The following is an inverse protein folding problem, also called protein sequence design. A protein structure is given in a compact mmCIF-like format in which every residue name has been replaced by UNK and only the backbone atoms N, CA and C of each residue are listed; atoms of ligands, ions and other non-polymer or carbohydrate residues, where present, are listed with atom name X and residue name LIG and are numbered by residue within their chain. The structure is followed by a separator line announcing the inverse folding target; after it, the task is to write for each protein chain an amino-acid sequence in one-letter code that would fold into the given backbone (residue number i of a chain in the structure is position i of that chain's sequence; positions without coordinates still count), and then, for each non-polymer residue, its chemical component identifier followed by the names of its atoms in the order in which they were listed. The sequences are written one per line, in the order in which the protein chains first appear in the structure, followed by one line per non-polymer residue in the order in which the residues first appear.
data_IF_263920396779
#
_entry.id   IF_263920396779
#
_cell.length_a   1.000
_cell.length_b   1.000
_cell.length_c   1.000
_cell.angle_alpha   90.00
_cell.angle_beta   90.00
_cell.angle_gamma   90.00
#
_symmetry.space_group_name_H-M   'P 1'
#
loop_
_entity.id
_entity.type
_entity.pdbx_description
1 polymer ?
#
# COMPACT_ATOMS: atom_id res chain seq x y z
N UNK A 1 -34.03 35.79 -3.32
CA UNK A 1 -32.91 34.50 -3.27
C UNK A 1 -33.25 33.47 -2.89
N UNK A 2 -33.57 32.31 -3.87
CA UNK A 2 -34.07 30.95 -3.84
C UNK A 2 -32.57 30.15 -3.21
N UNK A 3 -32.84 29.62 -2.21
CA UNK A 3 -32.14 28.72 -1.07
C UNK A 3 -32.17 27.44 -2.16
N UNK A 4 -31.62 27.35 -3.27
CA UNK A 4 -31.83 25.56 -3.27
C UNK A 4 -30.92 24.45 -3.08
N UNK A 5 -31.87 24.01 -2.17
CA UNK A 5 -31.20 23.02 -1.61
C UNK A 5 -29.51 22.35 -2.11
N UNK A 6 -28.23 21.68 -1.37
CA UNK A 6 -27.46 21.41 -2.42
C UNK A 6 -27.78 20.08 -2.43
N UNK A 7 -27.75 19.69 -3.70
CA UNK A 7 -27.84 18.32 -4.26
C UNK A 7 -27.60 17.14 -3.32
N UNK A 8 -27.58 15.70 -3.39
CA UNK A 8 -26.82 14.70 -2.20
C UNK A 8 -25.52 14.55 -2.86
N UNK A 9 -25.05 14.85 -4.30
CA UNK A 9 -23.67 14.42 -4.35
C UNK A 9 -22.89 15.24 -3.96
N UNK A 10 -23.61 17.20 -4.12
CA UNK A 10 -22.82 18.17 -3.83
C UNK A 10 -22.38 17.98 -2.10
N UNK A 11 -23.61 17.51 -0.92
CA UNK A 11 -23.37 16.85 0.45
C UNK A 11 -22.32 16.04 0.21
N UNK A 12 -22.33 14.79 0.07
CA UNK A 12 -21.34 13.78 -0.17
C UNK A 12 -19.94 14.15 -0.75
N UNK A 13 -19.86 15.33 -1.41
CA UNK A 13 -18.52 15.88 -2.19
C UNK A 13 -18.31 16.51 -0.91
N UNK A 14 -18.60 17.45 -0.44
CA UNK A 14 -18.43 18.74 0.00
C UNK A 14 -18.57 18.33 1.86
N UNK A 15 -18.82 17.61 2.60
CA UNK A 15 -19.26 16.87 4.02
C UNK A 15 -18.09 16.45 4.44
N UNK A 16 -17.35 17.51 5.56
CA UNK A 16 -16.76 16.72 6.06
C UNK A 16 -16.59 16.71 7.62
N UNK A 17 -16.16 15.60 7.63
CA UNK A 17 -15.93 14.85 8.98
C UNK A 17 -15.83 15.72 10.22
N UNK A 18 -16.62 16.21 11.32
CA UNK A 18 -16.96 17.09 12.25
C UNK A 18 -15.47 16.83 13.33
N UNK A 19 -14.48 17.94 13.60
CA UNK A 19 -13.93 17.49 15.10
C UNK A 19 -14.75 16.84 16.07
N UNK A 20 -13.98 15.70 16.36
CA UNK A 20 -14.90 14.79 17.78
C UNK A 20 -14.16 15.37 19.21
N UNK A 21 -14.67 15.50 20.15
CA UNK A 21 -14.21 15.34 21.47
C UNK A 21 -13.79 14.08 21.91
N UNK A 22 -12.47 13.82 22.62
CA UNK A 22 -11.91 12.88 22.69
C UNK A 22 -12.67 11.96 23.44
N UNK A 23 -13.80 12.27 24.52
CA UNK A 23 -14.31 11.13 25.82
C UNK A 23 -15.41 10.74 25.04
N UNK A 24 -16.34 11.44 24.47
CA UNK A 24 -17.68 11.07 23.80
C UNK A 24 -17.71 9.69 23.23
N UNK A 25 -17.10 9.10 22.69
CA UNK A 25 -16.16 8.25 21.39
C UNK A 25 -15.07 7.34 21.57
N UNK A 26 -14.53 7.28 23.02
CA UNK A 26 -13.39 6.39 23.42
C UNK A 26 -13.91 4.88 22.98
N UNK A 27 -15.10 4.48 23.39
CA UNK A 27 -15.64 3.09 23.50
C UNK A 27 -15.37 2.82 21.69
N UNK A 28 -16.40 3.38 21.13
CA UNK A 28 -16.26 2.79 19.39
C UNK A 28 -15.20 3.70 18.73
N UNK A 29 -14.45 4.08 19.19
CA UNK A 29 -13.03 4.08 18.60
C UNK A 29 -12.26 3.06 18.91
N UNK A 30 -12.16 2.78 20.23
CA UNK A 30 -11.48 1.61 20.69
C UNK A 30 -11.77 0.09 20.20
N UNK A 31 -12.89 -0.18 19.86
CA UNK A 31 -13.85 -1.11 18.85
C UNK A 31 -13.24 -1.38 17.69
N UNK A 32 -13.34 -0.07 16.38
CA UNK A 32 -13.28 0.11 15.50
C UNK A 32 -11.44 -0.09 15.67
N UNK A 33 -10.06 0.10 16.33
CA UNK A 33 -9.07 -0.15 16.35
C UNK A 33 -8.65 -1.37 16.58
N UNK A 34 -9.48 -2.32 17.44
CA UNK A 34 -9.60 -3.73 17.37
C UNK A 34 -9.66 -4.49 16.41
N UNK A 35 -11.00 -4.08 15.82
CA UNK A 35 -11.85 -4.29 14.33
C UNK A 35 -10.72 -4.37 13.03
N UNK A 36 -10.44 -2.99 12.96
CA UNK A 36 -8.97 -2.69 11.76
C UNK A 36 -7.63 -3.76 12.43
N UNK A 37 -7.17 -3.83 13.40
CA UNK A 37 -6.10 -4.74 13.67
C UNK A 37 -6.13 -6.52 13.53
N UNK A 38 -7.64 -6.60 13.70
CA UNK A 38 -8.14 -7.81 13.37
C UNK A 38 -8.06 -8.37 12.31
N UNK A 39 -8.81 -7.59 11.19
CA UNK A 39 -9.22 -7.42 9.39
C UNK A 39 -7.88 -7.51 8.77
N UNK A 40 -6.40 -6.73 9.77
CA UNK A 40 -4.98 -6.48 9.15
C UNK A 40 -4.70 -8.23 9.08
N UNK A 41 -5.07 -8.79 10.50
CA UNK A 41 -4.21 -10.26 10.82
C UNK A 41 -4.89 -10.85 9.93
N UNK A 42 -6.12 -10.93 9.85
CA UNK A 42 -7.15 -11.97 9.22
C UNK A 42 -6.41 -11.58 7.41
N UNK A 43 -6.52 -10.51 7.19
CA UNK A 43 -6.05 -9.99 5.80
C UNK A 43 -4.13 -11.06 5.56
N UNK A 44 -3.70 -10.99 6.39
CA UNK A 44 -2.73 -11.26 6.77
C UNK A 44 -2.73 -13.31 6.74
N UNK A 45 -3.32 -13.52 6.98
CA UNK A 45 -3.43 -15.01 7.10
C UNK A 45 -4.18 -15.38 6.23
N UNK A 46 -5.05 -14.62 4.98
CA UNK A 46 -5.78 -15.07 3.78
C UNK A 46 -4.61 -14.54 2.77
N UNK A 47 -3.74 -13.63 3.29
CA UNK A 47 -2.57 -13.45 2.20
C UNK A 47 -2.00 -14.20 0.77
N UNK A 48 -1.99 -15.75 1.34
CA UNK A 48 -2.02 -16.98 0.53
C UNK A 48 -2.75 -17.28 -0.69
N UNK A 49 -3.95 -16.62 0.24
CA UNK A 49 -5.21 -17.08 -1.35
C UNK A 49 -5.40 -15.84 -1.77
N UNK A 50 -4.63 -14.38 -1.48
CA UNK A 50 -5.53 -12.82 -2.15
C UNK A 50 -3.88 -13.21 -3.49
N UNK A 51 -4.37 -12.58 -4.34
CA UNK A 51 -3.17 -12.00 -5.70
C UNK A 51 -1.73 -11.68 -5.23
N UNK A 52 -1.71 -11.09 -3.77
CA UNK A 52 -0.81 -9.64 -3.15
C UNK A 52 0.14 -10.34 -3.09
N UNK A 53 0.74 -11.87 -3.46
CA UNK A 53 1.80 -12.39 -3.26
C UNK A 53 2.54 -12.17 -4.84
N UNK A 54 3.25 -11.30 -4.75
CA UNK A 54 3.61 -10.49 -5.89
C UNK A 54 5.43 -10.87 -6.53
N UNK A 55 5.46 -12.11 -6.51
CA UNK A 55 7.01 -12.56 -6.28
C UNK A 55 7.22 -14.35 -6.79
N UNK A 56 8.03 -14.20 -8.14
CA UNK A 56 8.22 -15.45 -9.00
C UNK A 56 7.41 -16.06 -10.01
N UNK A 57 8.48 -16.90 -10.92
CA UNK A 57 7.40 -17.79 -11.43
C UNK A 57 6.54 -18.70 -10.84
N UNK A 58 5.70 -19.08 -11.40
CA UNK A 58 4.19 -20.01 -10.64
C UNK A 58 2.90 -18.31 -10.56
N UNK A 59 3.41 -16.92 -10.73
CA UNK A 59 2.27 -15.90 -10.36
C UNK A 59 1.35 -15.81 -11.19
N UNK A 60 0.42 -16.98 -11.17
CA UNK A 60 -0.59 -16.98 -11.98
C UNK A 60 -1.20 -18.81 -11.58
N UNK A 61 -1.10 -18.95 -10.86
CA UNK A 61 -1.87 -20.17 -10.10
C UNK A 61 -3.06 -19.59 -9.80
N UNK A 62 -4.65 -20.02 -10.50
CA UNK A 62 -5.44 -19.92 -9.70
C UNK A 62 -5.81 -19.28 -8.09
N UNK A 63 -6.58 -18.32 -7.97
CA UNK A 63 -6.73 -18.33 -6.33
C UNK A 63 -7.24 -19.12 -5.92
N UNK A 64 -7.01 -20.84 -5.67
CA UNK A 64 -6.93 -21.55 -4.74
C UNK A 64 -7.01 -21.55 -3.34
N UNK A 65 -8.63 -21.70 -2.83
CA UNK A 65 -8.27 -21.46 -1.77
C UNK A 65 -7.99 -22.85 -0.59
N UNK A 66 -7.51 -24.06 -1.64
CA UNK A 66 -6.96 -25.48 -1.33
C UNK A 66 -5.68 -24.83 -1.39
N UNK A 67 -4.99 -24.09 -1.56
CA UNK A 67 -3.62 -23.75 -1.85
C UNK A 67 -2.76 -24.03 -0.26
N UNK A 68 -3.43 -23.07 0.47
CA UNK A 68 -2.80 -22.92 2.09
C UNK A 68 -3.01 -24.34 2.67
N UNK A 69 -4.20 -24.70 2.43
CA UNK A 69 -4.30 -26.32 3.41
C UNK A 69 -3.59 -27.04 2.61
N UNK A 70 -3.39 -27.29 1.74
CA UNK A 70 -2.31 -28.14 0.45
C UNK A 70 -1.37 -28.25 0.97
N UNK A 71 -0.55 -26.57 0.58
CA UNK A 71 0.66 -26.29 1.11
C UNK A 71 1.15 -26.88 2.72
N UNK A 72 0.57 -26.61 3.43
CA UNK A 72 0.14 -26.99 4.70
C UNK A 72 0.40 -28.07 4.71
N UNK A 73 -0.44 -29.04 4.77
CA UNK A 73 -0.08 -30.65 4.29
C UNK A 73 0.50 -31.16 3.96
N UNK A 74 1.00 -30.59 2.70
CA UNK A 74 2.65 -31.31 2.34
C UNK A 74 3.60 -31.04 3.33
N UNK A 75 4.11 -29.68 3.21
CA UNK A 75 4.85 -29.52 4.71
C UNK A 75 4.76 -30.46 6.09
N UNK A 76 3.55 -30.09 6.23
CA UNK A 76 3.04 -31.49 8.20
C UNK A 76 3.81 -32.86 7.47
N UNK A 77 3.36 -33.20 6.14
CA UNK A 77 3.20 -34.58 5.52
C UNK A 77 5.11 -34.88 5.92
N UNK A 78 5.89 -34.31 5.26
CA UNK A 78 7.88 -34.55 5.28
C UNK A 78 7.91 -34.10 6.77
N UNK A 79 7.86 -33.15 7.27
CA UNK A 79 8.12 -32.94 8.64
C UNK A 79 7.06 -31.78 9.21
N UNK A 80 6.16 -32.35 10.57
CA UNK A 80 5.34 -32.35 10.96
C UNK A 80 5.67 -30.81 11.95
N UNK A 81 7.19 -30.66 12.35
CA UNK A 81 7.69 -29.82 12.65
C UNK A 81 7.36 -28.60 12.51
N UNK A 82 8.09 -28.52 10.90
CA UNK A 82 7.85 -27.24 10.21
C UNK A 82 6.16 -27.02 9.99
N UNK A 83 4.97 -27.62 9.92
CA UNK A 83 4.12 -27.71 9.95
C UNK A 83 3.76 -26.60 10.91
N UNK A 84 3.94 -26.93 12.14
CA UNK A 84 3.56 -26.49 13.51
C UNK A 84 4.27 -25.28 13.67
N UNK A 85 5.56 -25.50 13.07
CA UNK A 85 6.02 -24.16 12.95
C UNK A 85 5.61 -22.59 12.57
N UNK A 86 5.21 -23.01 11.52
CA UNK A 86 4.37 -22.33 9.87
C UNK A 86 3.19 -21.82 10.93
N UNK A 87 2.55 -22.65 11.78
CA UNK A 87 1.37 -21.79 12.35
C UNK A 87 1.23 -21.11 13.51
N UNK A 88 2.42 -21.68 14.35
CA UNK A 88 3.09 -20.66 15.86
C UNK A 88 3.29 -19.77 14.81
N UNK A 89 4.20 -19.22 13.71
CA UNK A 89 4.55 -18.25 13.30
C UNK A 89 3.54 -17.41 12.82
N UNK A 90 2.48 -17.83 12.12
CA UNK A 90 1.20 -17.11 11.77
C UNK A 90 0.67 -16.29 13.15
N UNK A 91 0.19 -17.33 13.92
CA UNK A 91 -0.64 -16.84 15.30
C UNK A 91 0.63 -15.68 16.16
N UNK A 92 1.66 -15.80 15.93
CA UNK A 92 2.56 -15.32 16.55
C UNK A 92 2.40 -13.28 16.02
N UNK A 93 2.60 -13.85 14.80
CA UNK A 93 2.55 -12.61 13.74
C UNK A 93 1.07 -11.92 13.80
N UNK A 94 -0.07 -12.75 13.47
CA UNK A 94 -1.57 -11.99 13.90
C UNK A 94 -1.63 -11.50 15.12
N UNK A 95 -1.06 -11.66 16.30
CA UNK A 95 -0.98 -11.36 17.88
C UNK A 95 -0.52 -9.53 17.40
N UNK A 96 1.23 -10.04 17.21
CA UNK A 96 1.88 -9.21 17.21
C UNK A 96 1.09 -7.66 15.83
N UNK A 97 0.69 -7.64 14.90
CA UNK A 97 -0.19 -7.22 14.07
C UNK A 97 -1.84 -7.02 15.41
N UNK A 98 -2.06 -7.24 15.57
CA UNK A 98 -3.52 -6.70 16.86
C UNK A 98 -2.89 -6.21 17.84
N UNK A 99 -1.91 -6.26 18.69
CA UNK A 99 -1.50 -6.28 19.66
C UNK A 99 -0.44 -5.06 19.55
N UNK A 100 0.40 -5.03 18.48
CA UNK A 100 1.01 -3.67 17.69
C UNK A 100 0.47 -2.54 17.74
N UNK A 101 -0.78 -2.74 16.54
CA UNK A 101 -1.58 -2.06 16.51
C UNK A 101 -2.79 -1.25 17.88
N UNK A 102 -3.26 -2.37 18.39
CA UNK A 102 -3.99 -1.51 19.70
C UNK A 102 -2.92 -0.81 20.59
N UNK A 103 -1.38 -1.09 20.54
CA UNK A 103 -0.73 -0.50 21.28
C UNK A 103 -0.32 1.27 20.25
N UNK A 104 -0.15 0.90 18.67
CA UNK A 104 0.00 2.40 18.42
C UNK A 104 -1.21 3.17 18.84
N UNK A 105 -2.23 2.98 18.63
CA UNK A 105 -3.86 3.67 19.05
C UNK A 105 -3.61 4.04 20.25
N UNK A 106 -3.49 2.95 21.47
CA UNK A 106 -4.25 3.27 22.76
C UNK A 106 -2.58 4.43 23.32
N UNK A 107 -1.62 3.97 23.04
CA UNK A 107 -0.31 4.05 23.39
C UNK A 107 0.21 5.28 23.26
N UNK A 108 -0.78 6.41 22.00
CA UNK A 108 -0.24 7.94 21.39
C UNK A 108 -0.32 9.05 22.53
N UNK A 109 -1.56 8.70 23.55
CA UNK A 109 -1.84 9.87 24.54
C UNK A 109 -0.51 9.74 25.10
N UNK A 110 0.01 8.80 25.64
CA UNK A 110 1.59 8.53 26.63
C UNK A 110 2.40 8.72 25.91
N UNK A 111 2.89 9.05 24.52
CA UNK A 111 3.64 9.18 23.61
C UNK A 111 3.93 10.35 23.03
N UNK A 112 2.49 10.89 22.61
CA UNK A 112 1.80 12.47 22.25
C UNK A 112 1.85 14.06 23.32
N UNK A 113 1.29 13.25 24.77
CA UNK A 113 0.63 14.11 25.65
C UNK A 113 -1.40 14.72 24.90
N UNK A 114 -1.44 13.80 23.62
CA UNK A 114 -2.97 14.01 23.07
C UNK A 114 -3.36 12.39 22.66
N UNK A 115 -5.20 12.80 22.77
CA UNK A 115 -5.42 11.09 21.97
C UNK A 115 -5.60 11.49 20.69
N UNK A 116 -5.38 10.26 20.23
CA UNK A 116 -5.42 10.07 18.40
C UNK A 116 -6.75 10.65 18.26
N UNK A 117 -6.42 11.59 17.16
CA UNK A 117 -7.36 12.49 16.37
C UNK A 117 -8.35 11.17 15.87
N UNK A 118 -9.55 11.80 16.17
CA UNK A 118 -10.86 10.64 16.17
C UNK A 118 -11.28 11.06 14.53
N UNK A 119 -11.39 12.32 13.89
CA UNK A 119 -11.14 12.51 12.63
C UNK A 119 -10.57 11.93 11.91
N UNK A 120 -9.86 12.01 12.13
CA UNK A 120 -8.41 10.88 11.13
C UNK A 120 -8.29 9.25 11.13
N UNK A 121 -8.99 8.78 12.68
CA UNK A 121 -9.40 7.36 12.89
C UNK A 121 -10.21 7.01 12.20
N UNK A 122 -11.18 7.82 11.69
CA UNK A 122 -12.55 7.48 10.62
C UNK A 122 -12.35 7.90 9.30
N UNK A 123 -11.76 9.28 8.94
CA UNK A 123 -11.37 9.36 7.46
C UNK A 123 -10.88 8.24 6.57
N UNK A 124 -9.11 7.83 7.34
CA UNK A 124 -8.22 7.13 6.50
C UNK A 124 -9.01 5.78 6.30
N UNK A 125 -9.02 4.94 7.69
CA UNK A 125 -9.82 3.59 6.78
C UNK A 125 -11.34 3.97 6.03
N UNK A 126 -12.08 4.70 6.41
CA UNK A 126 -12.91 5.20 5.01
C UNK A 126 -12.47 5.19 3.45
N UNK A 127 -11.35 5.75 3.75
CA UNK A 127 -10.79 5.89 2.28
C UNK A 127 -10.61 4.55 1.71
N UNK A 128 -9.88 3.77 2.37
CA UNK A 128 -9.13 2.27 2.17
C UNK A 128 -10.77 1.45 2.25
N UNK A 129 -11.77 1.78 2.73
CA UNK A 129 -13.15 0.89 1.97
C UNK A 129 -13.44 1.28 1.35
N UNK A 130 -13.22 2.92 0.90
CA UNK A 130 -13.65 3.37 -0.46
C UNK A 130 -12.87 3.13 -1.76
N UNK A 131 -11.79 2.48 -1.71
CA UNK A 131 -10.57 2.08 -2.56
C UNK A 131 -11.06 0.48 -2.73
N UNK A 132 -11.63 0.09 -2.04
CA UNK A 132 -12.17 -1.44 -1.86
C UNK A 132 -13.34 -1.79 -2.93
N UNK A 133 -14.40 -0.65 -2.62
CA UNK A 133 -15.34 -0.54 -2.89
C UNK A 133 -15.03 0.02 -4.72
N UNK A 134 -14.52 1.14 -4.87
CA UNK A 134 -14.31 1.05 -6.16
C UNK A 134 -13.40 0.32 -7.08
N UNK A 135 -12.19 -0.24 -6.48
CA UNK A 135 -12.35 -1.66 -7.28
C UNK A 135 -13.48 -3.01 -7.14
N UNK A 136 -14.13 -2.77 -7.05
CA UNK A 136 -14.78 -4.22 -6.86
C UNK A 136 -15.87 -3.71 -8.00
N UNK A 137 -16.04 -2.30 -7.96
CA UNK A 137 -17.10 -1.51 -9.43
C UNK A 137 -16.26 -1.37 -10.49
N UNK A 138 -15.12 -1.20 -10.50
CA UNK A 138 -14.38 -1.59 -11.38
C UNK A 138 -14.13 -2.83 -11.95
N UNK A 139 -13.61 -3.78 -11.27
CA UNK A 139 -13.85 -4.92 -12.11
C UNK A 139 -14.75 -5.57 -12.35
N UNK A 140 -16.07 -5.33 -11.76
CA UNK A 140 -17.50 -5.63 -12.36
C UNK A 140 -17.51 -5.11 -13.65
N UNK A 141 -17.24 -3.42 -13.62
CA UNK A 141 -17.24 -2.31 -15.23
C UNK A 141 -16.46 -3.18 -16.51
N UNK A 142 -15.42 -3.80 -15.96
CA UNK A 142 -14.41 -5.23 -17.09
C UNK A 142 -15.30 -5.74 -17.50
N UNK A 143 -15.96 -6.45 -16.17
CA UNK A 143 -16.80 -7.87 -16.39
C UNK A 143 -18.04 -7.11 -17.32
N UNK A 144 -18.48 -6.44 -17.50
CA UNK A 144 -19.68 -5.39 -18.46
C UNK A 144 -18.78 -5.24 -19.82
N UNK A 145 -17.83 -4.88 -19.59
CA UNK A 145 -17.20 -4.40 -20.59
C UNK A 145 -16.74 -5.87 -21.22
N UNK A 146 -16.43 -6.74 -20.84
CA UNK A 146 -15.60 -7.95 -22.03
C UNK A 146 -17.07 -8.73 -22.07
N UNK A 147 -18.40 -8.59 -21.03
CA UNK A 147 -19.54 -9.37 -22.24
C UNK A 147 -19.74 -8.34 -23.60
N UNK A 148 -19.78 -7.14 -23.45
CA UNK A 148 -20.15 -6.20 -24.54
C UNK A 148 -19.59 -6.33 -25.50
N UNK A 149 -18.41 -6.39 -25.29
CA UNK A 149 -17.35 -7.96 -26.47
C UNK A 149 -17.23 -9.34 -26.82
N UNK A 150 -17.93 -9.43 -26.31
CA UNK A 150 -18.27 -11.24 -26.61
C UNK A 150 -17.98 -12.09 -25.41
N UNK A 151 -16.98 -11.67 -24.50
CA UNK A 151 -16.58 -12.59 -23.80
C UNK A 151 -17.33 -12.89 -22.70
N UNK A 152 -17.10 -14.21 -21.45
CA UNK A 152 -17.88 -14.36 -20.74
C UNK A 152 -17.67 -12.67 -19.73
N UNK A 153 -18.82 -12.87 -19.19
CA UNK A 153 -18.68 -11.63 -17.79
C UNK A 153 -17.91 -12.37 -16.77
N UNK A 154 -17.85 -13.47 -16.63
CA UNK A 154 -16.79 -13.65 -15.37
C UNK A 154 -15.38 -13.83 -15.67
N UNK A 155 -15.20 -13.90 -17.26
CA UNK A 155 -13.74 -13.50 -17.73
C UNK A 155 -13.45 -11.93 -17.52
N UNK A 156 -14.27 -10.95 -17.42
CA UNK A 156 -14.19 -9.64 -17.26
C UNK A 156 -13.76 -9.64 -16.01
N UNK A 157 -15.09 -10.12 -15.35
CA UNK A 157 -14.51 -9.96 -13.61
C UNK A 157 -13.19 -10.60 -12.68
N UNK A 158 -12.70 -11.87 -13.56
CA UNK A 158 -11.37 -12.00 -13.50
C UNK A 158 -10.42 -11.68 -13.93
N UNK A 159 -10.51 -10.33 -15.22
CA UNK A 159 -9.30 -10.30 -16.02
C UNK A 159 -7.75 -9.89 -15.38
N UNK A 160 -8.19 -9.54 -14.61
CA UNK A 160 -6.54 -9.22 -13.77
C UNK A 160 -5.54 -10.46 -13.41
N UNK A 161 -6.55 -11.40 -12.50
CA UNK A 161 -5.90 -12.72 -12.36
C UNK A 161 -5.97 -13.81 -14.08
N UNK A 162 -6.56 -13.44 -14.73
CA UNK A 162 -6.56 -14.04 -16.31
C UNK A 162 -5.17 -13.50 -16.52
N UNK A 163 -4.80 -12.57 -16.50
CA UNK A 163 -3.83 -11.37 -16.95
C UNK A 163 -2.70 -12.42 -16.59
N UNK A 164 -2.45 -12.20 -14.91
CA UNK A 164 -1.57 -12.59 -14.06
C UNK A 164 -1.58 -14.09 -14.82
N UNK A 165 -2.38 -15.32 -15.13
CA UNK A 165 -2.15 -16.27 -15.46
C UNK A 165 -1.57 -16.32 -16.52
N UNK A 166 -1.98 -15.75 -17.58
CA UNK A 166 -1.60 -16.04 -19.04
C UNK A 166 0.29 -15.27 -18.71
N UNK A 167 0.58 -14.15 -17.94
CA UNK A 167 1.86 -13.49 -17.80
C UNK A 167 2.21 -15.10 -17.27
N UNK A 168 2.57 -15.80 -16.66
CA UNK A 168 2.86 -16.82 -15.53
C UNK A 168 3.51 -18.03 -16.94
N UNK A 169 2.16 -18.40 -17.90
CA UNK A 169 2.57 -18.92 -18.41
C UNK A 169 3.27 -18.54 -20.08
N UNK A 170 3.19 -17.18 -20.49
CA UNK A 170 4.10 -16.65 -21.18
C UNK A 170 5.36 -16.92 -20.52
N UNK A 171 5.75 -16.32 -19.27
CA UNK A 171 7.25 -16.46 -18.55
C UNK A 171 7.59 -18.27 -18.65
N UNK A 172 6.97 -18.47 -18.07
CA UNK A 172 7.63 -20.22 -18.35
C UNK A 172 7.38 -20.78 -19.35
N UNK A 173 7.35 -20.31 -20.73
CA UNK A 173 7.20 -20.39 -22.02
C UNK A 173 8.38 -19.96 -22.65
N UNK A 174 8.80 -19.34 -22.07
CA UNK A 174 9.33 -17.97 -23.27
C UNK A 174 10.76 -17.94 -22.42
N UNK A 175 10.77 -17.11 -20.70
CA UNK A 175 12.10 -16.66 -20.13
C UNK A 175 12.86 -17.97 -19.47
N UNK A 176 14.29 -18.18 -19.87
CA UNK A 176 14.69 -19.21 -19.68
C UNK A 176 15.55 -18.98 -18.30
N UNK A 177 15.76 -20.29 -17.29
CA UNK A 177 16.26 -20.20 -16.18
C UNK A 177 17.66 -20.38 -16.82
N UNK A 178 18.50 -19.05 -16.58
CA UNK A 178 19.67 -19.35 -16.87
C UNK A 178 20.63 -19.48 -15.95
N UNK A 179 20.47 -19.37 -14.35
CA UNK A 179 21.07 -20.36 -13.01
C UNK A 179 19.98 -20.83 -12.32
N UNK A 180 19.81 -22.20 -11.96
CA UNK A 180 19.18 -22.92 -11.03
C UNK A 180 19.96 -22.55 -10.04
N UNK A 181 19.18 -21.71 -9.13
CA UNK A 181 20.17 -21.43 -7.37
C UNK A 181 19.43 -22.50 -6.29
N UNK A 182 19.71 -22.78 -5.15
CA UNK A 182 19.05 -23.39 -4.08
C UNK A 182 17.70 -22.83 -4.02
N UNK A 183 16.55 -23.23 -3.62
CA UNK A 183 15.36 -22.80 -3.10
C UNK A 183 15.64 -21.32 -2.01
N UNK A 184 16.08 -21.41 -1.24
CA UNK A 184 16.48 -20.30 -0.13
C UNK A 184 17.44 -18.86 -0.81
N UNK A 185 18.30 -19.40 -1.45
CA UNK A 185 18.98 -18.67 -2.28
C UNK A 185 18.30 -17.88 -3.51
N UNK A 186 17.77 -18.33 -4.02
CA UNK A 186 16.90 -18.07 -5.48
C UNK A 186 15.89 -17.03 -4.79
N UNK A 187 15.44 -17.54 -3.51
CA UNK A 187 14.61 -16.25 -2.87
C UNK A 187 14.89 -15.00 -2.76
N UNK A 188 16.37 -15.44 -2.24
CA UNK A 188 17.06 -13.95 -1.34
C UNK A 188 17.75 -12.88 -3.04
N UNK A 189 18.24 -13.56 -3.98
CA UNK A 189 18.66 -13.04 -5.28
C UNK A 189 17.16 -12.53 -5.96
N UNK A 190 16.33 -13.05 -5.69
CA UNK A 190 15.13 -12.81 -7.16
C UNK A 190 13.99 -11.64 -6.24
N UNK A 191 14.14 -11.93 -4.58
CA UNK A 191 13.41 -10.22 -3.68
C UNK A 191 14.71 -9.19 -3.78
N UNK A 192 15.96 -9.46 -4.00
CA UNK A 192 16.97 -8.28 -4.03
C UNK A 192 16.86 -8.04 -5.54
N UNK A 193 16.41 -8.42 -6.40
CA UNK A 193 16.55 -8.29 -7.83
C UNK A 193 14.91 -7.80 -8.39
N UNK A 194 14.18 -7.93 -7.87
CA UNK A 194 12.87 -7.86 -7.92
C UNK A 194 12.43 -6.22 -7.54
N UNK A 195 13.33 -6.36 -6.01
CA UNK A 195 13.04 -4.97 -5.41
C UNK A 195 13.33 -4.06 -5.91
N UNK A 196 14.72 -3.84 -6.80
CA UNK A 196 14.25 -2.46 -7.66
C UNK A 196 13.33 -2.54 -8.96
N UNK A 197 12.33 -3.17 -9.12
CA UNK A 197 11.00 -2.82 -9.93
C UNK A 197 10.35 -2.28 -8.92
N UNK A 198 9.96 -2.63 -7.64
CA UNK A 198 9.21 -2.08 -6.71
C UNK A 198 9.99 -1.03 -6.29
N UNK A 199 11.21 -0.36 -5.70
CA UNK A 199 11.96 0.82 -6.04
C UNK A 199 11.56 1.62 -6.73
N UNK A 200 12.00 1.33 -7.72
CA UNK A 200 11.32 1.83 -9.31
C UNK A 200 9.98 2.16 -9.27
N UNK A 201 9.33 1.98 -9.10
CA UNK A 201 7.72 1.86 -9.15
C UNK A 201 7.67 3.05 -7.73
N UNK A 202 7.94 2.51 -6.70
CA UNK A 202 7.39 3.64 -5.96
C UNK A 202 8.40 4.78 -5.85
N UNK A 203 9.49 4.99 -6.57
CA UNK A 203 10.09 6.50 -6.58
C UNK A 203 9.64 7.29 -8.12
N UNK A 204 9.17 6.54 -9.12
CA UNK A 204 8.12 6.74 -10.14
C UNK A 204 7.07 7.44 -9.71
N UNK A 205 6.32 7.08 -8.20
CA UNK A 205 4.83 7.64 -7.89
C UNK A 205 5.45 8.85 -6.99
N UNK A 206 6.57 9.28 -6.93
CA UNK A 206 7.04 10.32 -6.44
C UNK A 206 7.05 11.57 -7.12
N UNK A 207 7.84 10.84 -8.37
CA UNK A 207 8.46 11.79 -9.73
C UNK A 207 7.26 12.00 -10.57
N UNK A 208 6.42 11.20 -10.77
CA UNK A 208 5.10 11.24 -11.99
C UNK A 208 3.78 11.95 -11.36
N UNK A 209 3.33 12.48 -11.62
CA UNK A 209 2.19 13.35 -11.44
C UNK A 209 1.16 12.43 -11.69
N UNK A 210 0.73 11.65 -12.66
CA UNK A 210 -0.49 10.68 -12.31
C UNK A 210 0.04 9.68 -11.96
N UNK A 211 0.85 8.83 -11.28
CA UNK A 211 1.23 8.11 -10.15
C UNK A 211 0.91 8.34 -8.54
N UNK A 212 1.91 9.90 -8.59
CA UNK A 212 1.05 10.73 -7.05
C UNK A 212 0.12 11.03 -7.35
N UNK A 213 -0.40 11.10 -7.85
CA UNK A 213 -1.72 11.41 -7.85
C UNK A 213 -3.32 10.65 -7.94
N UNK A 214 -3.00 9.62 -8.25
CA UNK A 214 -3.68 8.72 -8.60
C UNK A 214 -3.25 7.35 -7.69
N UNK A 215 -2.15 7.19 -7.11
CA UNK A 215 -1.63 6.05 -6.88
C UNK A 215 -1.03 6.30 -5.50
N UNK A 216 -0.35 7.17 -5.46
CA UNK A 216 0.63 7.48 -4.04
C UNK A 216 -0.30 8.28 -2.85
N UNK A 217 -0.54 9.43 -3.28
CA UNK A 217 -0.67 10.77 -2.14
C UNK A 217 -1.58 10.17 -1.13
N UNK A 218 -2.15 9.37 -1.32
CA UNK A 218 -3.72 9.06 -0.17
C UNK A 218 -2.85 8.92 0.96
N UNK A 219 -1.47 7.88 0.39
CA UNK A 219 -0.92 7.06 1.70
C UNK A 219 0.03 8.29 2.46
N UNK A 220 0.52 9.14 1.66
CA UNK A 220 0.84 9.83 2.64
C UNK A 220 0.31 11.25 3.00
N UNK A 221 -1.52 11.12 2.99
CA UNK A 221 -2.14 11.96 3.78
C UNK A 221 -2.32 12.13 5.36
N UNK A 222 -2.50 11.22 6.05
CA UNK A 222 -2.32 11.03 7.18
C UNK A 222 -1.05 12.11 8.23
N UNK A 223 -1.74 13.14 8.88
CA UNK A 223 -1.19 13.78 9.87
C UNK A 223 -0.61 13.63 10.93
N UNK A 224 -1.30 12.11 11.58
CA UNK A 224 -1.21 11.16 12.30
C UNK A 224 -1.22 9.84 11.62
N UNK A 225 -0.05 9.07 11.67
CA UNK A 225 -0.49 7.74 11.24
C UNK A 225 -0.62 6.86 12.76
N UNK A 226 -1.39 5.34 12.32
CA UNK A 226 -1.72 4.34 13.17
C UNK A 226 -1.88 3.18 11.75
N UNK A 227 -1.60 2.16 11.81
CA UNK A 227 -1.00 1.08 10.73
C UNK A 227 -1.81 0.43 10.16
N UNK A 228 -3.17 0.58 11.14
CA UNK A 228 -4.57 -0.02 10.55
C UNK A 228 -5.31 1.39 9.86
N UNK A 229 -4.76 1.96 9.73
CA UNK A 229 -5.79 3.58 9.47
C UNK A 229 -4.77 4.41 8.03
N UNK A 230 -3.70 3.78 7.94
CA UNK A 230 -3.06 4.31 6.68
C UNK A 230 -3.52 3.76 5.35
N UNK A 231 -3.82 4.46 4.46
CA UNK A 231 -4.49 3.81 3.67
C UNK A 231 -2.99 2.79 2.70
N UNK A 232 -3.40 1.80 1.82
CA UNK A 232 -2.49 0.89 1.09
C UNK A 232 -1.99 1.84 0.27
N UNK A 233 -0.89 2.06 -0.55
CA UNK A 233 -0.31 2.32 -1.69
C UNK A 233 -1.13 1.98 -2.54
N UNK A 234 -1.83 1.40 -3.25
CA UNK A 234 -2.98 0.64 -4.10
C UNK A 234 -4.02 1.00 -4.71
N UNK A 235 -4.30 3.07 -4.75
CA UNK A 235 -5.60 3.36 -6.03
C UNK A 235 -6.06 2.25 -6.49
N UNK A 236 -6.77 1.89 -6.51
CA UNK A 236 -7.29 0.17 -7.22
C UNK A 236 -7.94 0.19 -8.52
N UNK A 237 -8.25 1.69 -9.36
CA UNK A 237 -9.27 1.87 -10.34
C UNK A 237 -8.54 3.68 -11.10
N UNK A 238 -8.56 3.69 -12.03
CA UNK A 238 -8.69 2.28 -12.77
C UNK A 238 -6.68 2.42 -13.10
N UNK A 239 -6.11 2.72 -12.47
CA UNK A 239 -4.75 2.46 -12.64
C UNK A 239 -3.71 1.20 -12.05
N UNK A 240 -4.11 0.76 -11.05
CA UNK A 240 -3.72 -0.40 -10.33
C UNK A 240 -4.28 -1.47 -11.06
N UNK A 241 -5.22 -1.64 -11.88
CA UNK A 241 -5.69 -3.05 -13.13
C UNK A 241 -4.59 -2.56 -14.20
N UNK A 242 -4.01 -1.73 -14.70
CA UNK A 242 -3.01 -1.43 -15.69
C UNK A 242 -1.47 -1.46 -15.13
N UNK A 243 -1.19 -1.05 -13.77
CA UNK A 243 0.23 -1.16 -13.61
C UNK A 243 0.75 -2.73 -12.41
N UNK A 244 -0.55 -3.40 -12.52
CA UNK A 244 -0.49 -4.21 -11.76
C UNK A 244 0.27 -5.72 -12.64
N UNK A 245 -0.17 -5.95 -14.35
CA UNK A 245 0.69 -6.54 -15.25
C UNK A 245 1.84 -6.45 -15.19
N UNK A 246 2.18 -5.23 -15.70
CA UNK A 246 3.95 -5.05 -16.36
C UNK A 246 4.91 -5.00 -14.79
N UNK A 247 3.61 -5.13 -13.64
CA UNK A 247 4.48 -5.18 -12.12
C UNK A 247 4.90 -6.66 -11.85
N UNK A 248 4.19 -7.65 -12.31
CA UNK A 248 3.90 -9.23 -12.18
C UNK A 248 5.05 -9.67 -12.94
N UNK A 249 4.58 -9.33 -14.38
CA UNK A 249 5.95 -9.24 -15.79
C UNK A 249 7.31 -9.11 -15.44
N UNK A 250 7.27 -7.98 -14.88
CA UNK A 250 8.90 -8.28 -14.13
C UNK A 250 8.98 -8.90 -13.14
N UNK A 251 8.41 -9.14 -12.11
CA UNK A 251 8.85 -9.83 -10.82
C UNK A 251 8.95 -11.52 -11.48
N UNK A 252 8.09 -12.04 -11.87
CA UNK A 252 8.02 -13.01 -12.58
C UNK A 252 9.18 -13.36 -13.55
N UNK A 253 9.73 -12.71 -14.56
CA UNK A 253 10.30 -12.64 -15.24
C UNK A 253 11.82 -12.56 -14.53
N UNK A 254 12.16 -11.54 -13.66
CA UNK A 254 13.32 -11.93 -12.94
C UNK A 254 13.68 -12.90 -11.62
N UNK A 255 12.41 -13.69 -11.16
CA UNK A 255 12.35 -14.53 -10.52
C UNK A 255 12.97 -15.73 -11.38
N UNK A 256 12.10 -16.28 -12.67
CA UNK A 256 12.29 -17.15 -13.54
C UNK A 256 14.10 -17.82 -13.63
N UNK A 257 14.62 -16.05 -13.92
CA UNK A 257 16.14 -16.41 -14.36
C UNK A 257 16.85 -16.78 -13.39
N UNK A 258 16.73 -17.03 -12.35
CA UNK A 258 17.40 -17.66 -11.35
C UNK A 258 16.38 -18.62 -10.20
N UNK A 259 15.47 -19.15 -11.14
CA UNK A 259 14.23 -20.22 -10.12
C UNK A 259 13.50 -20.98 -10.91
N UNK A 260 13.55 -22.14 -11.59
CA UNK A 260 12.15 -22.86 -11.98
C UNK A 260 10.99 -22.85 -11.06
N UNK A 261 11.32 -23.10 -9.84
CA UNK A 261 10.44 -23.24 -9.25
C UNK A 261 9.22 -22.26 -8.61
N UNK A 262 8.34 -22.18 -8.50
CA UNK A 262 7.98 -21.41 -7.60
C UNK A 262 8.41 -20.98 -5.98
N UNK A 263 8.10 -19.86 -5.76
CA UNK A 263 8.81 -19.14 -4.57
C UNK A 263 7.74 -19.14 -3.24
N UNK A 264 6.54 -19.59 -3.24
CA UNK A 264 5.38 -19.22 -2.72
C UNK A 264 5.80 -19.73 -1.22
N UNK A 265 6.69 -20.51 -0.71
CA UNK A 265 6.77 -21.30 0.94
C UNK A 265 7.73 -19.79 1.90
N UNK A 266 8.78 -19.34 0.68
CA UNK A 266 9.51 -18.36 1.11
C UNK A 266 8.89 -17.19 1.48
N UNK A 267 8.13 -16.97 1.03
CA UNK A 267 7.17 -15.76 0.69
C UNK A 267 6.22 -15.42 1.59
N UNK A 268 5.43 -16.52 2.11
CA UNK A 268 4.29 -16.46 3.15
C UNK A 268 4.94 -16.37 4.11
N UNK A 269 6.27 -17.25 4.48
CA UNK A 269 7.34 -16.92 5.82
C UNK A 269 7.67 -15.86 5.80
N UNK A 270 8.01 -14.90 4.43
CA UNK A 270 8.64 -13.75 4.67
C UNK A 270 7.43 -12.54 4.68
N UNK A 271 6.38 -12.81 4.43
CA UNK A 271 5.20 -11.84 4.70
C UNK A 271 4.89 -12.00 6.26
N UNK A 272 4.65 -13.16 6.22
CA UNK A 272 4.68 -13.05 8.08
C UNK A 272 5.59 -12.36 8.51
N UNK A 273 6.54 -12.38 8.32
CA UNK A 273 7.63 -11.55 9.17
C UNK A 273 7.48 -10.16 8.67
N UNK A 274 7.47 -9.90 7.60
CA UNK A 274 7.41 -8.57 7.20
C UNK A 274 6.33 -7.37 7.81
N UNK A 275 5.42 -8.03 8.29
CA UNK A 275 3.82 -6.93 8.71
C UNK A 275 4.07 -6.69 9.72
N UNK A 276 5.47 -7.13 10.96
CA UNK A 276 5.57 -7.11 12.15
C UNK A 276 6.56 -6.10 12.06
N UNK A 277 7.85 -5.78 11.73
CA UNK A 277 8.26 -4.08 11.66
C UNK A 277 7.50 -3.29 10.72
N UNK A 278 6.85 -3.55 9.36
CA UNK A 278 6.34 -2.63 9.18
C UNK A 278 5.07 -1.98 10.18
N UNK A 279 4.84 -2.53 11.35
CA UNK A 279 3.31 -1.48 12.13
C UNK A 279 4.16 0.05 12.36
N UNK A 280 5.68 -0.34 12.27
CA UNK A 280 6.39 0.62 13.11
C UNK A 280 6.43 1.94 12.05
N UNK A 281 6.37 1.35 10.91
CA UNK A 281 6.79 2.56 10.03
C UNK A 281 5.46 3.16 9.37
N UNK A 282 4.31 2.85 10.31
CA UNK A 282 2.79 3.48 10.06
C UNK A 282 2.34 3.73 11.33
N UNK A 283 3.21 3.96 11.94
CA UNK A 283 2.54 4.17 13.60
C UNK A 283 3.45 4.94 14.46
N UNK A 284 2.82 6.46 14.56
CA UNK A 284 3.42 7.80 15.51
C UNK A 284 3.59 6.94 16.50
N UNK A 285 3.02 6.86 17.37
CA UNK A 285 3.26 6.67 19.00
C UNK A 285 4.14 5.06 19.13
N UNK A 286 4.40 4.82 18.32
CA UNK A 286 5.53 3.56 18.23
C UNK A 286 7.01 3.81 17.91
N UNK A 287 6.85 5.27 17.37
CA UNK A 287 8.35 5.84 16.92
C UNK A 287 9.25 5.85 17.60
N UNK A 288 8.83 5.76 18.87
CA UNK A 288 10.33 6.27 20.17
C UNK A 288 10.79 4.94 20.48
N UNK A 289 9.76 4.34 20.48
CA UNK A 289 9.88 2.04 20.41
C UNK A 289 10.58 1.73 19.49
N UNK A 290 10.53 2.06 18.53
CA UNK A 290 10.95 1.35 16.99
C UNK A 290 12.81 1.93 17.35
N UNK A 291 12.64 3.30 17.55
CA UNK A 291 13.90 4.14 16.87
C UNK A 291 14.90 3.73 17.98
N UNK A 292 14.79 3.39 19.56
CA UNK A 292 15.15 2.88 20.78
C UNK A 292 15.52 1.25 20.30
N UNK A 293 14.45 0.51 20.23
CA UNK A 293 15.15 -0.90 20.19
C UNK A 293 15.98 -1.29 18.78
N UNK A 294 16.73 -1.33 18.83
CA UNK A 294 17.71 -2.81 18.20
C UNK A 294 17.47 -3.58 17.22
N UNK A 295 16.40 -4.30 17.69
CA UNK A 295 15.34 -5.40 17.13
C UNK A 295 15.00 -4.76 16.03
N UNK A 296 13.61 -3.71 16.32
CA UNK A 296 13.23 -3.35 15.31
C UNK A 296 13.90 -2.73 14.27
N UNK A 297 14.79 -1.66 14.72
CA UNK A 297 15.94 -1.23 13.28
C UNK A 297 16.60 -2.11 12.96
N UNK A 298 17.24 -3.46 13.42
CA UNK A 298 17.75 -4.34 12.44
C UNK A 298 16.77 -4.82 11.81
N UNK A 299 15.51 -5.33 12.41
CA UNK A 299 14.72 -6.12 11.15
C UNK A 299 13.96 -5.24 9.86
N UNK A 300 13.72 -3.58 10.15
CA UNK A 300 13.22 -2.76 10.00
C UNK A 300 14.53 -2.77 8.18
N UNK A 301 15.75 -2.35 8.91
CA UNK A 301 17.04 -2.15 7.90
C UNK A 301 16.78 -3.58 7.05
N UNK A 302 16.86 -4.99 7.30
CA UNK A 302 16.89 -6.34 7.19
C UNK A 302 16.03 -5.98 5.72
N UNK A 303 14.48 -5.80 6.06
CA UNK A 303 13.02 -6.02 5.03
C UNK A 303 13.06 -4.70 4.25
N UNK A 304 13.75 -3.68 4.66
CA UNK A 304 13.61 -2.55 4.12
C UNK A 304 12.09 -1.57 4.20
N UNK A 305 11.96 -1.76 5.48
CA UNK A 305 10.92 -1.50 5.84
C UNK A 305 11.27 -1.20 7.15
N UNK A 306 9.56 -0.99 7.93
CA UNK A 306 9.80 -0.66 9.62
C UNK A 306 9.83 1.10 9.63
N UNK A 307 10.15 1.26 11.05
CA UNK A 307 11.29 2.79 11.35
C UNK A 307 11.74 3.70 10.50
N UNK A 308 12.61 3.01 9.91
CA UNK A 308 13.19 3.72 8.11
C UNK A 308 12.17 4.05 7.06
N UNK A 309 10.86 3.47 7.16
CA UNK A 309 10.47 3.86 6.01
C UNK A 309 9.24 4.96 6.91
N UNK A 310 9.37 4.95 8.18
CA UNK A 310 8.51 6.20 8.95
C UNK A 310 8.69 7.35 8.17
N UNK A 311 10.22 7.67 7.77
CA UNK A 311 11.04 9.29 7.75
C UNK A 311 10.34 9.55 5.98
N UNK A 312 10.39 8.23 4.87
CA UNK A 312 9.47 8.33 4.05
C UNK A 312 8.03 9.41 4.28
N UNK A 313 7.27 9.42 5.09
CA UNK A 313 6.34 9.73 5.27
C UNK A 313 6.20 10.93 6.04
N UNK A 314 7.15 11.46 6.29
CA UNK A 314 7.59 12.97 6.81
C UNK A 314 7.23 14.15 5.74
N UNK A 315 6.39 14.84 6.02
CA UNK A 315 6.44 15.97 5.74
C UNK A 315 7.59 17.22 5.39
N UNK A 316 8.52 16.84 5.99
CA UNK A 316 9.88 17.38 5.56
C UNK A 316 10.36 17.13 3.43
N UNK A 317 10.40 18.74 3.73
CA UNK A 317 10.91 18.10 1.47
C UNK A 317 12.17 17.43 1.58
N UNK A 318 12.07 16.88 0.67
CA UNK A 318 13.02 15.63 0.08
C UNK A 318 13.37 14.22 0.71
N UNK A 319 12.53 13.91 2.04
CA UNK A 319 12.04 12.91 3.00
C UNK A 319 11.05 12.17 2.20
N UNK A 320 10.07 12.53 1.00
CA UNK A 320 9.47 12.03 0.61
C UNK A 320 10.15 10.90 -0.68
N UNK A 321 11.60 11.19 -0.92
CA UNK A 321 12.35 10.63 -1.60
C UNK A 321 13.02 9.23 -0.93
N UNK A 322 13.20 9.64 0.64
CA UNK A 322 14.17 8.74 1.58
C UNK A 322 13.44 7.31 1.23
N UNK A 323 14.63 6.61 1.65
CA UNK A 323 14.16 5.15 2.04
C UNK A 323 12.50 4.39 0.99
N UNK A 324 12.78 4.41 0.04
CA UNK A 324 11.96 3.92 -0.67
C UNK A 324 11.62 2.26 -0.15
N UNK A 325 12.53 1.51 -0.09
CA UNK A 325 12.47 0.22 -0.24
C UNK A 325 12.53 -0.26 -1.42
N UNK A 326 12.54 -1.62 -1.16
CA UNK A 326 11.81 -2.54 -2.15
C UNK A 326 12.22 -4.41 -1.97
N UNK A 327 13.86 -3.86 -1.65
CA UNK A 327 14.57 -5.18 -1.34
C UNK A 327 14.73 -5.69 -0.62
N UNK A 328 15.95 -6.39 -0.22
CA UNK A 328 16.36 -6.34 1.18
C UNK A 328 17.66 -5.47 1.48
N UNK A 329 18.03 -5.22 2.79
CA UNK A 329 18.78 -3.78 2.95
C UNK A 329 18.88 -2.97 2.71
N UNK A 330 17.68 -2.44 1.93
CA UNK A 330 17.60 -1.00 1.36
C UNK A 330 18.88 -0.99 0.07
N UNK A 331 18.89 -1.63 -0.66
CA UNK A 331 19.53 -2.15 -1.55
C UNK A 331 19.70 -0.84 -2.73
N UNK A 332 18.79 -1.07 -3.21
CA UNK A 332 18.57 0.20 -4.27
C UNK A 332 18.41 1.74 -3.62
N UNK A 333 18.14 1.60 -2.50
CA UNK A 333 18.41 3.23 -1.48
C UNK A 333 19.66 3.46 -1.37
N UNK A 334 21.00 2.61 -1.26
CA UNK A 334 21.90 2.81 -0.89
C UNK A 334 22.41 2.60 -1.95
N UNK A 335 22.80 2.24 -3.12
CA UNK A 335 22.66 2.07 -4.67
C UNK A 335 22.44 3.47 -5.25
N UNK A 336 20.85 3.88 -5.28
CA UNK A 336 20.64 5.14 -5.52
C UNK A 336 21.12 6.48 -4.78
N UNK A 337 21.40 6.31 -3.59
CA UNK A 337 21.86 7.71 -2.76
C UNK A 337 20.21 7.84 -1.44
N UNK A 338 19.24 7.46 -1.85
CA UNK A 338 18.35 7.64 -1.27
C UNK A 338 18.13 7.47 -0.01
N UNK A 339 19.05 6.20 0.80
CA UNK A 339 18.68 6.07 1.72
C UNK A 339 19.02 7.02 2.87
N UNK A 340 18.47 7.13 4.38
CA UNK A 340 18.51 8.00 4.97
C UNK A 340 18.24 6.63 6.16
N UNK A 341 19.34 7.11 7.30
CA UNK A 341 18.92 7.02 9.02
C UNK A 341 17.55 7.28 9.32
N UNK A 342 17.07 6.53 10.70
CA UNK A 342 16.10 6.86 11.28
C UNK A 342 16.41 8.04 12.13
N UNK A 343 15.50 8.68 11.78
CA UNK A 343 15.92 10.81 12.74
C UNK A 343 15.32 10.55 14.19
N UNK A 344 16.65 11.12 14.23
CA UNK A 344 16.76 11.17 16.37
C UNK A 344 15.60 11.33 16.73
N UNK A 345 14.46 12.50 16.12
CA UNK A 345 13.46 12.57 16.97
C UNK A 345 12.63 12.49 15.55
N UNK A 346 11.09 12.59 16.35
CA UNK A 346 9.51 12.18 16.00
C UNK A 346 9.71 13.25 14.43
N UNK A 347 9.41 13.00 13.67
CA UNK A 347 9.58 14.03 12.17
C UNK A 347 8.25 14.51 12.31
N UNK A 348 7.82 15.12 11.56
CA UNK A 348 6.36 15.56 11.73
C UNK A 348 5.61 15.15 10.13
N UNK A 349 4.63 14.53 9.95
CA UNK A 349 4.46 13.46 9.06
C UNK A 349 3.15 14.33 7.74
N UNK A 350 2.45 13.91 7.22
CA UNK A 350 1.87 13.76 6.05
C UNK A 350 2.28 14.76 5.05
N UNK A 351 1.26 15.50 4.30
CA UNK A 351 1.76 15.92 2.81
C UNK A 351 3.21 17.08 3.02
N UNK A 352 3.95 17.45 1.98
CA UNK A 352 4.89 18.23 2.47
C UNK A 352 4.34 19.59 2.67
N UNK A 353 4.70 20.62 3.81
CA UNK A 353 4.53 21.51 4.26
C UNK A 353 2.88 21.60 5.19
N UNK A 354 2.97 20.26 5.07
CA UNK A 354 1.16 19.79 6.70
C UNK A 354 0.08 20.66 6.06
N UNK A 355 -0.42 20.72 4.91
CA UNK A 355 -1.81 21.51 4.03
C UNK A 355 -2.77 21.37 4.94
N UNK A 356 -3.54 22.27 5.49
CA UNK A 356 -5.07 21.68 5.83
C UNK A 356 -5.87 21.29 4.90
N UNK A 357 -6.25 19.46 5.07
CA UNK A 357 -7.19 18.55 4.15
C UNK A 357 -8.57 18.56 4.33
N UNK A 358 -9.15 18.67 3.23
CA UNK A 358 -10.67 18.19 3.13
C UNK A 358 -11.17 16.95 3.89
N UNK A 359 -11.14 16.69 5.33
CA UNK A 359 -11.75 15.42 5.96
C UNK A 359 -13.13 14.70 5.32
N UNK A 360 -13.15 14.88 4.48
CA UNK A 360 -14.01 13.99 3.74
C UNK A 360 -13.17 12.78 2.95
N UNK A 361 -14.41 11.34 3.79
CA UNK A 361 -13.47 10.37 2.79
C UNK A 361 -13.33 10.27 0.90
N UNK A 362 -14.78 10.32 0.75
CA UNK A 362 -14.56 10.34 -0.83
C UNK A 362 -14.47 11.13 -1.94
N UNK A 363 -14.05 12.30 -0.73
CA UNK A 363 -13.48 13.84 -1.51
C UNK A 363 -11.94 13.25 -1.97
N UNK A 364 -11.08 12.70 -0.77
CA UNK A 364 -9.97 12.28 -0.36
C UNK A 364 -9.54 11.04 -1.28
N UNK A 365 -10.18 10.22 -1.40
CA UNK A 365 -9.96 9.36 -2.36
C UNK A 365 -10.32 9.46 -3.78
N UNK A 366 -10.98 10.33 -4.14
CA UNK A 366 -11.19 10.51 -5.47
C UNK A 366 -10.10 11.58 -5.69
N UNK A 367 -9.24 12.59 -4.69
CA UNK A 367 -8.97 14.21 -5.07
C UNK A 367 -8.10 13.74 -6.30
N UNK A 368 -7.42 12.91 -6.43
CA UNK A 368 -6.34 13.03 -7.71
C UNK A 368 -6.98 12.74 -8.93
N UNK A 369 -7.85 11.53 -9.68
CA UNK A 369 -8.31 12.01 -10.28
C UNK A 369 -9.30 12.81 -10.58
N UNK A 370 -10.24 13.64 -9.52
CA UNK A 370 -11.02 14.68 -9.85
C UNK A 370 -10.30 15.93 -10.04
N UNK A 371 -8.64 15.83 -9.74
CA UNK A 371 -7.63 17.21 -9.94
C UNK A 371 -7.23 16.77 -11.54
N UNK A 372 -6.46 15.88 -12.00
CA UNK A 372 -6.21 14.94 -13.36
C UNK A 372 -7.31 15.47 -14.44
N UNK A 373 -8.65 15.14 -14.22
CA UNK A 373 -10.22 15.42 -14.97
C UNK A 373 -9.96 16.95 -15.29
N UNK A 374 -10.19 17.62 -13.99
CA UNK A 374 -10.39 18.92 -14.26
C UNK A 374 -9.44 19.35 -15.14
N UNK A 375 -8.06 19.21 -14.64
CA UNK A 375 -6.85 19.70 -15.60
C UNK A 375 -6.70 19.48 -16.55
N UNK A 376 -7.59 18.03 -17.34
CA UNK A 376 -7.18 18.14 -18.77
C UNK A 376 -8.48 18.62 -19.39
N UNK A 377 -9.56 19.11 -19.08
CA UNK A 377 -10.63 19.69 -19.16
C UNK A 377 -10.06 20.90 -19.29
N UNK A 378 -9.73 21.84 -18.83
CA UNK A 378 -9.70 23.44 -18.70
C UNK A 378 -8.44 23.58 -19.67
N UNK A 379 -7.32 22.94 -19.86
CA UNK A 379 -5.91 22.70 -20.63
C UNK A 379 -6.07 21.93 -21.72
N UNK A 380 -7.11 22.67 -22.68
CA UNK A 380 -6.92 21.51 -24.00
C UNK A 380 -5.44 21.85 -24.57
N UNK A 381 -5.25 20.66 -25.03
CA UNK A 381 -4.15 20.30 -26.32
C UNK A 381 -3.31 19.28 -25.69
N UNK A 382 -3.02 18.35 -26.98
CA UNK A 382 -2.26 17.00 -26.62
C UNK A 382 -0.95 17.70 -25.50
N UNK A 383 -0.05 18.53 -26.26
CA UNK A 383 1.27 18.80 -24.66
C UNK A 383 1.05 19.32 -23.65
N UNK A 384 -0.19 19.80 -23.05
CA UNK A 384 -0.52 20.06 -21.74
C UNK A 384 -1.33 18.72 -21.34
N UNK A 385 -2.16 17.93 -21.97
CA UNK A 385 -2.59 16.64 -21.18
C UNK A 385 -1.33 15.98 -21.10
N UNK A 386 -0.14 15.92 -22.32
CA UNK A 386 0.79 14.92 -22.02
C UNK A 386 1.57 15.64 -20.69
N UNK A 387 1.78 16.73 -20.49
CA UNK A 387 2.51 17.19 -19.09
C UNK A 387 1.76 17.29 -17.95
N UNK A 388 0.57 17.02 -18.30
CA UNK A 388 -0.78 16.85 -16.85
C UNK A 388 -0.19 15.17 -16.41
N UNK A 389 -0.44 14.54 -17.61
CA UNK A 389 -0.13 13.01 -17.21
C UNK A 389 0.91 12.32 -16.74
N UNK A 390 1.55 12.85 -16.99
CA UNK A 390 3.40 12.16 -17.48
C UNK A 390 4.17 13.11 -17.16
N UNK A 391 3.92 14.57 -16.63
CA UNK A 391 4.97 15.50 -16.33
C UNK A 391 5.27 15.39 -14.54
N UNK A 392 6.26 15.59 -13.98
CA UNK A 392 6.42 15.91 -12.44
C UNK A 392 5.53 16.18 -11.69
N UNK A 393 5.97 16.13 -10.76
CA UNK A 393 4.54 16.49 -9.49
C UNK A 393 4.82 17.46 -9.23
N UNK A 394 5.70 18.35 -9.22
CA UNK A 394 6.17 19.81 -9.45
C UNK A 394 5.44 20.68 -10.28
N UNK A 395 4.63 20.09 -11.49
CA UNK A 395 4.58 20.83 -12.67
C UNK A 395 2.59 21.02 -12.17
N UNK A 396 2.50 22.32 -12.20
CA UNK A 396 1.03 22.98 -12.18
C UNK A 396 0.47 23.34 -13.23
N UNK A 397 -0.59 22.91 -14.20
CA UNK A 397 -1.09 23.68 -15.05
C UNK A 397 -1.38 24.81 -14.54
N UNK A 398 -1.86 25.76 -16.27
CA UNK A 398 -2.37 26.74 -15.80
C UNK A 398 -3.44 26.75 -15.28
N UNK A 399 -4.69 26.26 -15.52
CA UNK A 399 -5.75 25.89 -15.00
C UNK A 399 -5.66 24.32 -13.81
N UNK A 400 -5.47 24.66 -12.62
CA UNK A 400 -5.48 23.54 -11.81
C UNK A 400 -6.40 23.99 -10.77
N UNK A 401 -6.90 23.00 -9.99
CA UNK A 401 -7.64 22.74 -8.65
C UNK A 401 -7.14 21.74 -7.80
N UNK A 402 -6.82 21.80 -6.48
CA UNK A 402 -6.34 20.75 -5.59
C UNK A 402 -7.91 20.44 -4.86
N UNK A 403 -8.14 19.36 -5.25
CA UNK A 403 -9.54 18.68 -4.19
C UNK A 403 -9.12 18.47 -3.06
N UNK A 404 -8.10 17.91 -3.07
CA UNK A 404 -7.36 17.21 -1.38
C UNK A 404 -7.51 18.54 -0.13
N UNK A 405 -6.81 19.15 -0.91
CA UNK A 405 -5.88 20.54 0.04
C UNK A 405 -7.01 21.51 0.39
N UNK A 406 -7.16 22.43 1.24
CA UNK A 406 -8.09 23.47 1.31
C UNK A 406 -6.66 24.72 1.00
N UNK A 407 -6.04 24.59 2.07
CA UNK A 407 -5.01 25.50 1.62
C UNK A 407 -3.73 25.28 2.65
N UNK A 408 -2.49 26.12 2.71
CA UNK A 408 -1.38 25.86 3.43
C UNK A 408 -1.84 26.78 5.17
N UNK A 409 -1.41 25.68 5.81
CA UNK A 409 -1.88 26.23 7.04
C UNK A 409 -1.05 27.52 7.12
N UNK A 410 -1.20 28.25 8.50
CA UNK A 410 0.14 29.50 8.69
C UNK A 410 1.80 28.81 8.46
N UNK A 411 2.47 28.99 8.24
CA UNK A 411 3.66 28.12 8.42
C UNK A 411 4.50 28.58 9.68
N UNK A 412 4.83 27.25 9.98
CA UNK A 412 4.97 26.88 11.34
C UNK A 412 6.45 27.08 11.84
#
# INVERSE_FOLDING_TARGET
MSSTRPSLLSRLWNGELPVFSPGAYRVPAACLTLFLGSSLAIALLLAPHNDSLFLGPGLGLESDPEMLPRFYAYISAQHAWLGYGLIALALVSASCIVGLSAAGYFGHKNALGEHYPLREHLTFPAIALMERVLFAAAVVGLGVVGWALGWDFGVGIRLVNECAVQTDRWVNATVPTLIELPYALAFFVSYGLAGFVHYGLHRASHESRLLWLMFHRFHHMPTVMFSASVPPVFFSVPLFAVLIIPYHLAFAMLTKLVCDQPLYFALIVYKLVYYVPDIWAHSTALFESGRKSRWVRWSGFFLSNGIYHYRHHSSIEGDEMANLGGSFCYLPDLLFGTFRPVPDKLPPIGLTNQPELYYNPIRLALSGMAQIVYELRHNPGIASWLRIVFGSVYYVPPNSRNYAIKGYGPAL
#
